data_IF_756073167543
#
_entry.id   IF_756073167543
#
_cell.length_a   1.000
_cell.length_b   1.000
_cell.length_c   1.000
_cell.angle_alpha   90.00
_cell.angle_beta   90.00
_cell.angle_gamma   90.00
#
_symmetry.space_group_name_H-M   'P 1'
#
loop_
_entity.id
_entity.type
_entity.pdbx_description
1 polymer ?
#
# COMPACT_ATOMS: atom_id res chain seq x y z
N UNK A 1 -0.15 52.89 -39.82
CA UNK A 1 -1.31 52.64 -39.07
C UNK A 1 -0.92 50.66 -38.58
N UNK A 2 -0.15 50.49 -37.97
CA UNK A 2 0.11 48.82 -37.60
C UNK A 2 -0.70 48.91 -36.32
N UNK A 3 -1.48 47.92 -35.95
CA UNK A 3 -2.20 47.03 -34.45
C UNK A 3 -1.38 45.96 -34.64
N UNK A 4 -0.76 45.88 -33.64
CA UNK A 4 -0.15 45.00 -32.82
C UNK A 4 -1.02 44.11 -31.89
N UNK A 5 -1.45 42.68 -32.19
CA UNK A 5 -2.38 42.18 -31.88
C UNK A 5 -1.97 41.35 -30.40
N UNK A 6 -1.42 41.60 -30.06
CA UNK A 6 -0.66 41.02 -28.71
C UNK A 6 -0.43 41.60 -27.23
N UNK A 7 -1.86 42.23 -27.25
CA UNK A 7 -2.13 43.26 -25.90
C UNK A 7 -2.83 43.08 -24.30
N UNK A 8 -3.49 41.85 -24.35
CA UNK A 8 -4.71 41.86 -23.90
C UNK A 8 -4.28 40.33 -22.72
N UNK A 9 -3.37 39.49 -22.53
CA UNK A 9 -3.57 38.55 -22.06
C UNK A 9 -2.80 38.52 -20.09
N UNK A 10 -1.77 39.64 -20.45
CA UNK A 10 -1.17 39.59 -19.43
C UNK A 10 -1.34 40.86 -17.96
N UNK A 11 -2.68 41.35 -17.90
CA UNK A 11 -3.19 42.44 -16.90
C UNK A 11 -3.96 42.01 -16.08
N UNK A 12 -4.36 40.59 -15.56
CA UNK A 12 -5.37 39.85 -14.59
C UNK A 12 -4.56 39.34 -13.36
N UNK A 13 -2.99 39.38 -13.54
CA UNK A 13 -2.55 38.36 -12.63
C UNK A 13 -1.53 39.49 -11.24
N UNK A 14 -1.84 40.73 -11.65
CA UNK A 14 -1.06 41.77 -10.88
C UNK A 14 -1.40 42.46 -9.40
N UNK A 15 -2.75 41.87 -9.45
CA UNK A 15 -3.94 42.16 -8.13
C UNK A 15 -3.36 41.70 -6.88
N UNK A 16 -3.27 40.44 -6.60
CA UNK A 16 -2.72 39.43 -5.65
C UNK A 16 -1.42 40.06 -4.87
N UNK A 17 -1.41 40.66 -3.98
CA UNK A 17 -0.01 40.76 -3.32
C UNK A 17 0.02 39.26 -2.45
N UNK A 18 1.45 38.86 -3.12
CA UNK A 18 1.31 37.27 -2.49
C UNK A 18 1.95 37.14 -1.33
N UNK A 19 2.00 37.69 -0.40
CA UNK A 19 3.42 37.25 0.70
C UNK A 19 2.52 36.93 1.83
N UNK A 20 1.29 37.82 2.06
CA UNK A 20 0.25 37.49 3.15
C UNK A 20 -0.94 36.35 2.64
N UNK A 21 -1.02 36.24 1.21
CA UNK A 21 -2.24 35.58 1.12
C UNK A 21 -2.06 33.74 0.74
N UNK A 22 -0.34 33.67 0.96
CA UNK A 22 0.09 32.06 1.47
C UNK A 22 -0.61 31.64 2.62
N UNK A 23 -0.06 32.65 3.46
CA UNK A 23 0.16 32.40 5.06
C UNK A 23 -1.62 31.99 5.37
N UNK A 24 -2.23 33.09 5.02
CA UNK A 24 -4.07 32.75 5.07
C UNK A 24 -4.50 31.65 4.11
N UNK A 25 -3.83 31.36 3.11
CA UNK A 25 -4.63 30.36 2.56
C UNK A 25 -3.98 28.79 2.91
N UNK A 26 -2.88 28.54 3.93
CA UNK A 26 -2.31 27.76 4.08
C UNK A 26 -3.17 27.57 5.57
N UNK A 27 -3.07 28.53 6.41
CA UNK A 27 -4.39 28.80 7.78
C UNK A 27 -5.79 28.26 7.56
N UNK A 28 -6.65 29.07 6.30
CA UNK A 28 -7.35 28.66 5.88
C UNK A 28 -8.08 27.15 5.48
N UNK A 29 -7.23 26.81 4.65
CA UNK A 29 -7.41 25.02 4.29
C UNK A 29 -7.29 24.43 5.65
N UNK A 30 -5.91 24.48 6.82
CA UNK A 30 -5.95 24.23 7.61
C UNK A 30 -7.19 24.15 8.55
N UNK A 31 -7.65 25.60 8.89
CA UNK A 31 -8.81 26.11 9.47
C UNK A 31 -10.00 24.91 9.18
N UNK A 32 -10.52 25.12 7.54
CA UNK A 32 -11.28 24.31 6.94
C UNK A 32 -11.30 22.91 7.15
N UNK A 33 -10.30 22.35 7.08
CA UNK A 33 -10.35 21.48 7.30
C UNK A 33 -9.78 20.58 8.69
N UNK A 34 -9.91 21.86 9.45
CA UNK A 34 -9.94 21.00 11.15
C UNK A 34 -11.65 21.44 11.25
N UNK A 35 -12.28 22.02 10.53
CA UNK A 35 -13.81 22.18 10.60
C UNK A 35 -13.82 20.67 10.07
N UNK A 36 -13.76 20.64 9.46
CA UNK A 36 -14.43 19.02 8.40
C UNK A 36 -13.57 18.39 9.77
N UNK A 37 -12.79 17.92 10.26
CA UNK A 37 -12.17 17.35 10.97
C UNK A 37 -13.14 16.98 11.93
N UNK A 38 -13.61 18.43 12.46
CA UNK A 38 -15.17 18.41 13.62
C UNK A 38 -16.26 17.75 13.22
N UNK A 39 -16.29 17.88 11.86
CA UNK A 39 -17.76 17.63 11.49
C UNK A 39 -17.62 15.91 10.96
N UNK A 40 -16.52 15.14 10.76
CA UNK A 40 -16.47 13.55 11.03
C UNK A 40 -16.67 13.35 12.52
N UNK A 41 -18.03 12.34 12.29
CA UNK A 41 -18.43 11.77 13.33
C UNK A 41 -17.78 11.28 14.20
N UNK A 42 -18.36 11.23 15.67
CA UNK A 42 -17.32 11.26 16.72
C UNK A 42 -16.41 9.77 16.99
N UNK A 43 -15.27 9.66 16.64
CA UNK A 43 -14.76 8.58 16.71
C UNK A 43 -14.74 7.85 18.28
N UNK A 44 -15.77 7.17 17.86
CA UNK A 44 -16.41 5.66 18.90
C UNK A 44 -14.47 5.42 19.26
N UNK A 45 -14.54 5.68 20.68
CA UNK A 45 -12.95 5.09 21.33
C UNK A 45 -13.23 3.51 21.02
N UNK A 46 -14.04 2.79 20.95
CA UNK A 46 -14.76 1.30 20.78
C UNK A 46 -14.81 1.12 19.72
N UNK A 47 -13.69 0.79 18.68
CA UNK A 47 -13.85 0.24 17.80
C UNK A 47 -14.08 -1.40 17.93
N UNK A 48 -14.55 -2.29 17.47
CA UNK A 48 -14.85 -3.17 17.30
C UNK A 48 -13.33 -4.26 17.49
N UNK A 49 -13.24 -5.43 17.99
CA UNK A 49 -12.27 -6.05 17.88
C UNK A 49 -11.79 -6.47 16.76
N UNK A 50 -11.21 -6.44 15.91
CA UNK A 50 -10.53 -6.84 14.70
C UNK A 50 -11.51 -8.34 14.34
N UNK A 51 -11.60 -8.62 12.90
CA UNK A 51 -12.05 -9.87 12.37
C UNK A 51 -11.12 -10.83 12.18
N UNK A 52 -11.99 -11.99 12.23
CA UNK A 52 -10.47 -13.35 11.90
C UNK A 52 -10.42 -13.25 10.72
N UNK A 53 -9.28 -13.42 10.64
CA UNK A 53 -8.50 -12.98 9.05
C UNK A 53 -7.88 -14.64 8.66
N UNK A 54 -8.25 -15.27 7.59
CA UNK A 54 -6.92 -16.42 7.11
C UNK A 54 -6.70 -15.55 5.63
N UNK A 55 -5.26 -16.31 5.88
CA UNK A 55 -4.76 -15.73 4.50
C UNK A 55 -4.40 -16.93 3.47
N UNK A 56 -4.15 -17.17 2.13
CA UNK A 56 -3.80 -18.16 1.20
C UNK A 56 -3.02 -17.75 0.04
N UNK A 57 -2.14 -18.62 0.43
CA UNK A 57 -1.24 -18.16 -0.77
C UNK A 57 -0.80 -19.24 -1.63
N UNK A 58 -1.04 -18.94 -2.78
CA UNK A 58 -1.49 -20.36 -3.92
C UNK A 58 0.02 -20.22 -4.27
N UNK A 59 0.51 -21.56 -4.43
CA UNK A 59 1.92 -21.30 -5.01
C UNK A 59 1.59 -22.83 -6.18
N UNK A 60 2.49 -22.39 -7.39
CA UNK A 60 2.47 -23.31 -8.36
C UNK A 60 3.87 -24.02 -8.58
N UNK A 61 3.25 -25.38 -8.87
CA UNK A 61 4.96 -26.13 -9.19
C UNK A 61 5.30 -26.24 -10.77
N UNK A 62 4.38 -26.28 -11.47
CA UNK A 62 4.60 -26.17 -13.07
C UNK A 62 3.40 -25.03 -13.90
N UNK A 63 4.14 -23.86 -14.28
CA UNK A 63 3.22 -22.38 -15.09
C UNK A 63 2.34 -21.72 -13.92
N UNK A 64 2.38 -20.59 -14.44
CA UNK A 64 1.70 -19.91 -13.59
C UNK A 64 0.09 -20.04 -14.51
N UNK A 65 -0.80 -20.42 -13.28
CA UNK A 65 -1.94 -20.49 -14.17
C UNK A 65 -2.87 -19.74 -13.35
N UNK A 66 -3.99 -19.01 -14.07
CA UNK A 66 -4.55 -17.84 -13.75
C UNK A 66 -5.66 -18.47 -12.81
N UNK A 67 -6.04 -17.77 -11.07
CA UNK A 67 -7.35 -18.37 -10.50
C UNK A 67 -8.58 -17.61 -10.86
N UNK A 68 -9.21 -18.52 -11.23
CA UNK A 68 -10.52 -17.80 -11.68
C UNK A 68 -11.61 -18.20 -10.66
N UNK A 69 -11.86 -19.38 -9.98
CA UNK A 69 -12.71 -19.26 -8.74
C UNK A 69 -12.10 -20.18 -7.73
N UNK A 70 -12.97 -19.55 -6.36
CA UNK A 70 -11.97 -20.46 -5.05
C UNK A 70 -13.00 -20.26 -4.41
N UNK A 71 -13.43 -21.83 -3.73
CA UNK A 71 -14.92 -22.47 -3.16
C UNK A 71 -13.57 -22.93 -1.42
N UNK A 72 -14.16 -22.59 0.01
CA UNK A 72 -14.13 -23.27 0.84
C UNK A 72 -15.77 -24.18 1.03
N UNK A 73 -14.67 -25.10 1.61
CA UNK A 73 -16.06 -26.51 1.00
C UNK A 73 -16.19 -27.33 2.96
N UNK A 74 -17.19 -27.13 3.71
CA UNK A 74 -17.36 -28.19 4.41
C UNK A 74 -18.02 -29.15 4.52
N UNK A 75 -16.87 -30.75 5.16
CA UNK A 75 -17.55 -31.83 4.88
C UNK A 75 -17.89 -32.54 6.16
N UNK A 76 -18.63 -33.09 6.26
CA UNK A 76 -19.26 -34.31 7.11
C UNK A 76 -18.01 -35.50 7.58
N UNK A 77 -17.73 -35.66 6.62
CA UNK A 77 -16.43 -37.40 6.61
C UNK A 77 -14.98 -36.82 5.72
N UNK A 78 -13.75 -37.67 5.70
CA UNK A 78 -12.97 -37.67 5.23
C UNK A 78 -12.98 -37.77 3.81
N UNK A 79 -14.31 -38.10 3.12
CA UNK A 79 -14.47 -38.72 1.63
C UNK A 79 -15.01 -37.56 1.29
N UNK A 80 -15.80 -36.82 2.13
CA UNK A 80 -16.45 -35.43 1.90
C UNK A 80 -17.71 -35.63 0.47
N UNK A 81 -18.31 -36.72 1.12
CA UNK A 81 -19.62 -37.45 0.69
C UNK A 81 -20.95 -36.16 0.47
N UNK A 82 -21.03 -35.48 1.68
CA UNK A 82 -21.76 -34.60 1.63
C UNK A 82 -21.45 -33.08 1.61
N UNK A 83 -20.86 -32.47 0.26
CA UNK A 83 -19.69 -31.26 0.44
C UNK A 83 -20.98 -29.97 1.04
N UNK A 84 -20.99 -29.05 1.64
CA UNK A 84 -21.10 -27.31 2.13
C UNK A 84 -20.90 -26.78 1.14
N UNK A 85 -21.25 -26.00 0.45
CA UNK A 85 -20.51 -24.62 -0.03
C UNK A 85 -20.65 -23.69 1.26
N UNK A 86 -19.35 -23.27 1.96
CA UNK A 86 -18.99 -22.29 2.84
C UNK A 86 -19.21 -20.83 1.87
N UNK A 87 -17.54 -20.60 1.13
CA UNK A 87 -17.60 -19.13 0.61
C UNK A 87 -17.21 -19.71 -0.91
N UNK A 88 -17.85 -18.85 -1.26
CA UNK A 88 -16.83 -18.67 -3.03
C UNK A 88 -16.62 -17.15 -3.68
N UNK A 89 -15.40 -17.24 -3.38
CA UNK A 89 -14.91 -16.03 -4.54
C UNK A 89 -14.97 -16.70 -5.88
N UNK A 90 -15.14 -15.39 -7.23
CA UNK A 90 -14.94 -15.76 -8.48
C UNK A 90 -15.75 -16.77 -9.27
N UNK A 91 -15.51 -17.31 -10.29
CA UNK A 91 -16.92 -18.11 -10.88
C UNK A 91 -16.11 -19.13 -10.61
N UNK A 92 -16.71 -20.43 -10.24
CA UNK A 92 -16.90 -22.22 -10.32
C UNK A 92 -17.75 -22.63 -10.88
N UNK A 93 -17.56 -22.56 -12.32
CA UNK A 93 -18.35 -23.08 -13.48
C UNK A 93 -18.38 -24.89 -14.05
N UNK A 94 -16.67 -24.93 -13.72
CA UNK A 94 -16.48 -26.54 -14.36
C UNK A 94 -16.84 -27.79 -13.47
N UNK A 95 -17.04 -28.96 -14.27
CA UNK A 95 -16.98 -30.07 -13.72
C UNK A 95 -16.11 -30.68 -12.66
N UNK A 96 -16.85 -29.97 -11.16
CA UNK A 96 -15.75 -30.77 -9.48
C UNK A 96 -16.36 -29.82 -8.71
N UNK A 97 -16.58 -28.01 -9.52
CA UNK A 97 -17.33 -27.05 -8.28
C UNK A 97 -18.57 -27.54 -7.99
N UNK A 98 -18.99 -27.11 -6.80
CA UNK A 98 -20.08 -27.20 -6.16
C UNK A 98 -21.06 -26.01 -6.92
N UNK A 99 -22.63 -26.17 -7.20
CA UNK A 99 -23.63 -25.04 -7.81
C UNK A 99 -24.18 -24.94 -6.96
N UNK A 100 -24.52 -25.13 -5.77
CA UNK A 100 -25.22 -24.85 -4.83
C UNK A 100 -24.78 -23.38 -4.13
N UNK A 101 -25.99 -22.97 -3.81
CA UNK A 101 -25.23 -21.25 -3.41
C UNK A 101 -24.77 -21.22 -2.08
N UNK A 102 -23.24 -20.36 -1.77
CA UNK A 102 -22.57 -20.44 -0.59
C UNK A 102 -23.38 -20.17 0.93
N UNK A 103 -23.43 -20.49 1.91
CA UNK A 103 -23.85 -20.37 3.08
C UNK A 103 -23.17 -19.30 3.44
N UNK A 104 -22.13 -18.72 3.52
CA UNK A 104 -21.08 -17.44 3.66
C UNK A 104 -22.25 -16.07 3.22
N UNK A 105 -22.70 -16.13 1.84
CA UNK A 105 -23.40 -14.93 2.20
C UNK A 105 -24.74 -14.83 2.83
N UNK A 106 -25.27 -15.27 4.17
CA UNK A 106 -25.66 -15.20 4.68
C UNK A 106 -25.02 -14.80 6.57
N UNK A 107 -24.05 -15.16 6.91
CA UNK A 107 -23.13 -15.44 7.74
C UNK A 107 -22.18 -14.05 7.94
N UNK A 108 -22.07 -13.71 6.46
CA UNK A 108 -20.84 -12.21 6.76
C UNK A 108 -19.64 -12.74 6.70
N UNK A 109 -19.27 -14.18 6.37
CA UNK A 109 -17.76 -14.36 6.05
C UNK A 109 -17.65 -13.73 4.58
N UNK A 110 -16.38 -13.43 3.98
CA UNK A 110 -16.28 -12.99 2.85
C UNK A 110 -14.77 -13.74 2.55
N UNK A 111 -15.00 -14.02 1.22
CA UNK A 111 -13.40 -14.62 0.64
C UNK A 111 -13.08 -13.66 -1.00
N UNK A 112 -11.87 -12.89 -0.55
CA UNK A 112 -11.44 -12.02 -1.49
C UNK A 112 -10.08 -12.45 -2.05
N UNK A 113 -9.82 -12.40 -3.44
CA UNK A 113 -8.46 -12.80 -3.97
C UNK A 113 -7.89 -11.74 -5.10
N UNK A 114 -6.47 -11.84 -4.93
CA UNK A 114 -5.75 -10.95 -6.13
C UNK A 114 -4.70 -11.80 -6.12
N UNK A 115 -5.00 -12.03 -7.76
CA UNK A 115 -3.55 -13.03 -8.14
C UNK A 115 -3.42 -14.59 -7.36
N UNK A 116 -2.63 -14.69 -6.56
CA UNK A 116 -2.43 -15.93 -6.12
C UNK A 116 -2.34 -15.83 -4.10
N UNK A 117 -3.17 -14.59 -3.95
CA UNK A 117 -3.17 -14.15 -2.61
C UNK A 117 -4.99 -14.09 -2.47
N UNK A 118 -5.37 -15.35 -1.03
CA UNK A 118 -6.94 -15.24 -1.26
C UNK A 118 -6.85 -14.82 0.37
N UNK A 119 -7.71 -13.86 0.78
CA UNK A 119 -8.50 -13.39 2.38
C UNK A 119 -9.43 -13.93 2.77
N UNK A 120 -9.87 -14.70 3.41
CA UNK A 120 -11.03 -15.29 3.92
C UNK A 120 -11.12 -14.48 5.26
N UNK A 121 -11.94 -13.06 5.34
CA UNK A 121 -12.42 -12.62 6.87
C UNK A 121 -13.93 -13.49 7.25
N UNK A 122 -13.98 -13.45 8.67
CA UNK A 122 -15.53 -13.84 9.03
C UNK A 122 -15.16 -12.27 10.53
N UNK A 123 -16.68 -11.79 9.45
CA UNK A 123 -17.35 -10.47 9.88
C UNK A 123 -18.20 -11.08 11.36
N UNK A 124 -18.04 -11.96 11.71
CA UNK A 124 -18.86 -12.02 12.79
C UNK A 124 -18.18 -11.89 14.35
N UNK A 125 -18.08 -11.00 14.61
CA UNK A 125 -17.42 -10.66 16.03
C UNK A 125 -18.26 -11.57 17.07
N UNK A 126 -18.75 -12.65 17.13
CA UNK A 126 -19.37 -13.29 18.28
C UNK A 126 -20.21 -15.27 17.68
N UNK A 127 -19.37 -15.80 17.35
CA UNK A 127 -19.02 -17.31 17.29
C UNK A 127 -18.24 -17.91 17.48
N UNK A 128 -17.40 -17.52 19.00
CA UNK A 128 -16.49 -18.85 19.89
C UNK A 128 -17.52 -18.52 21.43
N UNK A 129 -18.85 -19.56 21.10
CA UNK A 129 -18.97 -19.65 22.78
C UNK A 129 -17.68 -19.18 24.00
N UNK A 130 -18.02 -18.19 24.66
CA UNK A 130 -16.85 -17.80 25.86
C UNK A 130 -18.06 -18.80 27.00
N UNK A 131 -17.56 -20.08 27.07
CA UNK A 131 -17.93 -21.09 28.27
C UNK A 131 -19.56 -21.55 27.43
N UNK A 132 -19.20 -22.35 26.52
CA UNK A 132 -20.17 -23.53 26.73
C UNK A 132 -19.55 -25.16 27.12
N UNK A 133 -20.22 -25.71 28.09
CA UNK A 133 -19.24 -26.70 28.28
C UNK A 133 -19.79 -28.25 27.26
N UNK A 134 -18.64 -28.68 27.46
CA UNK A 134 -18.44 -29.40 26.43
C UNK A 134 -19.27 -30.35 26.30
N UNK A 135 -20.48 -30.59 25.60
CA UNK A 135 -21.66 -31.28 24.87
C UNK A 135 -20.86 -32.06 24.40
N UNK A 136 -20.91 -33.47 24.31
CA UNK A 136 -20.67 -34.79 23.71
C UNK A 136 -20.40 -34.33 21.71
N UNK A 137 -18.89 -34.20 22.06
CA UNK A 137 -18.14 -33.61 20.48
C UNK A 137 -19.29 -34.39 19.34
N UNK A 138 -19.85 -33.34 18.47
CA UNK A 138 -20.10 -33.92 17.52
C UNK A 138 -18.84 -33.60 16.37
N UNK A 139 -18.60 -34.79 15.17
CA UNK A 139 -17.54 -34.90 14.42
C UNK A 139 -16.67 -33.30 13.79
N UNK A 140 -15.91 -32.79 13.92
CA UNK A 140 -15.41 -31.75 13.96
C UNK A 140 -15.29 -31.25 12.22
N UNK A 141 -16.01 -30.58 11.89
CA UNK A 141 -16.13 -30.56 10.19
C UNK A 141 -14.71 -30.19 9.92
N UNK A 142 -14.54 -30.92 8.35
CA UNK A 142 -13.35 -30.89 7.92
C UNK A 142 -13.44 -30.06 6.72
N UNK A 143 -12.25 -29.32 6.26
CA UNK A 143 -12.93 -28.39 5.15
C UNK A 143 -12.06 -28.94 3.84
N UNK A 144 -12.60 -28.50 3.02
CA UNK A 144 -11.88 -28.84 1.51
C UNK A 144 -11.83 -27.57 0.36
N UNK A 145 -10.74 -27.06 0.13
CA UNK A 145 -10.55 -26.02 -1.14
C UNK A 145 -11.00 -26.60 -2.50
N UNK A 146 -11.31 -26.19 -3.23
CA UNK A 146 -12.03 -26.27 -4.37
C UNK A 146 -11.79 -25.00 -5.17
N UNK A 147 -10.07 -24.78 -5.93
CA UNK A 147 -9.79 -23.98 -7.16
C UNK A 147 -10.29 -24.41 -8.16
N UNK A 148 -10.95 -23.04 -9.60
CA UNK A 148 -11.26 -23.63 -10.59
C UNK A 148 -9.80 -22.46 -11.05
N UNK A 149 -9.13 -23.12 -11.99
CA UNK A 149 -8.08 -21.96 -12.62
C UNK A 149 -8.69 -22.16 -14.39
N UNK A 150 -7.70 -21.32 -14.69
CA UNK A 150 -7.56 -21.17 -16.34
C UNK A 150 -7.85 -22.64 -17.26
N UNK A 151 -7.23 -23.50 -17.06
CA UNK A 151 -7.36 -24.57 -17.67
C UNK A 151 -7.96 -25.98 -17.01
N UNK A 152 -8.18 -26.00 -15.23
CA UNK A 152 -8.56 -27.23 -14.32
C UNK A 152 -9.26 -26.85 -13.28
N UNK A 153 -9.83 -27.72 -13.01
CA UNK A 153 -10.34 -27.87 -11.42
C UNK A 153 -9.39 -28.34 -10.29
N UNK A 154 -9.02 -28.04 -9.77
CA UNK A 154 -8.51 -29.07 -8.12
C UNK A 154 -8.89 -28.65 -6.98
N UNK A 155 -8.44 -30.08 -6.57
CA UNK A 155 -9.10 -29.68 -4.52
C UNK A 155 -8.29 -30.49 -3.83
N UNK A 156 -8.52 -29.70 -2.86
CA UNK A 156 -7.77 -30.09 -1.55
C UNK A 156 -8.11 -31.83 -1.02
N UNK A 157 -7.15 -32.45 -0.23
CA UNK A 157 -7.85 -33.46 0.41
C UNK A 157 -8.46 -32.48 1.76
N UNK A 158 -9.75 -33.02 2.60
CA UNK A 158 -10.21 -32.29 3.35
C UNK A 158 -9.26 -32.55 4.90
N UNK A 159 -9.28 -31.18 5.72
CA UNK A 159 -8.63 -31.17 6.63
C UNK A 159 -8.99 -30.56 7.71
N UNK A 160 -9.22 -31.00 9.38
CA UNK A 160 -9.67 -30.69 10.23
C UNK A 160 -9.69 -29.45 10.94
N UNK A 161 -11.11 -29.07 10.78
CA UNK A 161 -10.95 -27.73 11.13
C UNK A 161 -11.04 -27.38 13.08
N UNK A 162 -10.08 -27.25 13.65
CA UNK A 162 -9.60 -27.76 14.97
C UNK A 162 -8.95 -26.19 15.70
N UNK A 163 -9.57 -25.38 16.54
CA UNK A 163 -9.61 -23.93 17.03
C UNK A 163 -8.93 -24.07 17.80
N UNK A 164 -8.42 -25.17 18.96
CA UNK A 164 -8.16 -25.76 20.29
C UNK A 164 -7.12 -25.95 20.95
N UNK A 165 -6.12 -26.87 19.77
CA UNK A 165 -5.14 -27.67 19.85
C UNK A 165 -3.77 -27.12 19.24
N UNK A 166 -3.12 -26.36 20.27
CA UNK A 166 -1.99 -26.26 19.70
C UNK A 166 -0.81 -27.30 20.45
N UNK A 167 -1.05 -28.74 18.91
CA UNK A 167 -0.48 -30.11 19.06
C UNK A 167 0.95 -30.10 18.76
N UNK A 168 1.95 -30.06 19.60
CA UNK A 168 3.76 -30.48 19.42
C UNK A 168 3.92 -31.07 18.57
N UNK A 169 3.10 -32.02 18.26
CA UNK A 169 3.71 -32.62 17.07
C UNK A 169 2.25 -33.07 15.76
N UNK A 170 2.22 -32.65 14.70
CA UNK A 170 1.98 -33.11 13.54
C UNK A 170 0.63 -33.83 13.70
N UNK A 171 -0.06 -32.53 13.28
CA UNK A 171 -1.75 -32.59 12.40
C UNK A 171 -2.34 -31.25 12.14
N UNK A 172 -2.46 -30.88 11.03
CA UNK A 172 -2.81 -29.34 10.38
C UNK A 172 -4.00 -28.89 10.81
N UNK A 173 -4.32 -28.23 11.89
CA UNK A 173 -5.73 -28.00 11.86
C UNK A 173 -5.89 -26.25 11.76
N UNK A 174 -7.09 -25.77 11.44
CA UNK A 174 -7.83 -24.33 10.80
C UNK A 174 -7.61 -23.21 12.16
N UNK A 175 -6.64 -22.36 12.54
CA UNK A 175 -6.82 -21.62 13.74
C UNK A 175 -7.77 -20.28 13.11
N UNK A 176 -8.30 -19.64 13.80
CA UNK A 176 -9.17 -18.60 14.02
C UNK A 176 -8.61 -17.27 12.66
N UNK A 177 -6.91 -17.32 12.95
CA UNK A 177 -6.36 -16.32 12.32
C UNK A 177 -5.06 -17.07 11.76
N UNK A 178 -4.90 -16.98 10.84
CA UNK A 178 -3.52 -17.75 10.09
C UNK A 178 -3.29 -17.68 8.83
N UNK A 179 -1.90 -18.03 7.90
CA UNK A 179 -1.30 -17.69 7.12
C UNK A 179 -1.13 -19.35 6.32
N UNK A 180 -1.62 -19.35 5.23
CA UNK A 180 -1.95 -20.75 4.81
C UNK A 180 -0.80 -20.63 3.16
N UNK A 181 0.04 -21.81 2.70
CA UNK A 181 0.40 -22.12 1.74
C UNK A 181 -0.53 -22.88 0.73
N UNK A 182 -0.50 -22.87 -0.17
CA UNK A 182 -1.53 -23.91 -0.90
C UNK A 182 -0.83 -23.76 -2.27
N UNK A 183 -0.14 -25.43 -2.00
CA UNK A 183 0.34 -25.61 -3.46
C UNK A 183 0.01 -26.31 -4.28
N UNK A 184 -0.55 -25.61 -5.37
CA UNK A 184 -1.38 -26.17 -6.65
C UNK A 184 -0.18 -26.88 -7.81
N UNK A 185 -0.34 -28.35 -7.48
CA UNK A 185 0.45 -29.31 -8.31
C UNK A 185 -0.66 -29.73 -9.59
N UNK A 186 0.14 -30.35 -10.60
CA UNK A 186 -0.85 -30.70 -11.88
C UNK A 186 -1.85 -31.71 -11.43
N UNK A 187 -1.85 -31.86 -10.49
CA UNK A 187 -2.58 -33.33 -10.13
C UNK A 187 -3.75 -32.86 -8.85
N UNK A 188 -3.59 -32.10 -7.84
CA UNK A 188 -4.23 -32.13 -7.06
C UNK A 188 -3.44 -30.35 -6.44
N UNK A 189 -4.27 -30.00 -4.86
CA UNK A 189 -4.01 -28.82 -4.30
C UNK A 189 -3.76 -29.63 -2.69
N UNK A 190 -2.49 -28.92 -1.87
CA UNK A 190 -2.24 -29.32 -1.23
C UNK A 190 -2.11 -28.01 0.18
N UNK A 191 -2.50 -28.23 1.04
CA UNK A 191 -2.59 -27.15 2.00
C UNK A 191 -1.66 -27.68 2.47
N UNK A 192 -0.60 -26.32 2.99
CA UNK A 192 0.81 -27.03 3.81
C UNK A 192 0.61 -25.61 4.87
N UNK A 193 0.60 -25.98 6.18
CA UNK A 193 0.53 -24.58 7.32
C UNK A 193 1.93 -24.20 7.07
N UNK A 194 1.85 -23.08 7.51
CA UNK A 194 3.41 -22.76 7.75
C UNK A 194 3.77 -22.76 9.02
N UNK A 195 3.81 -23.44 9.55
CA UNK A 195 4.49 -23.86 11.04
C UNK A 195 5.46 -22.95 11.41
N UNK A 196 6.38 -21.89 10.81
CA UNK A 196 7.11 -20.71 11.16
C UNK A 196 6.96 -19.90 11.52
N UNK A 197 5.30 -19.33 11.19
CA UNK A 197 4.65 -18.08 10.78
C UNK A 197 3.45 -17.86 12.08
N UNK A 198 3.72 -18.53 13.14
CA UNK A 198 2.71 -17.88 14.34
C UNK A 198 2.62 -16.31 14.67
N UNK A 199 3.52 -15.70 14.13
CA UNK A 199 4.04 -14.67 14.50
C UNK A 199 3.05 -13.20 13.65
N UNK A 200 2.31 -13.58 12.49
CA UNK A 200 1.51 -12.55 12.34
C UNK A 200 0.28 -11.96 13.45
N UNK A 201 1.09 -11.00 14.29
CA UNK A 201 0.19 -10.66 15.27
C UNK A 201 -0.47 -9.34 14.19
N UNK A 202 -1.78 -9.48 14.80
CA UNK A 202 -2.71 -8.35 14.67
C UNK A 202 -1.74 -7.16 14.37
N UNK A 203 -1.89 -7.20 12.55
CA UNK A 203 -1.62 -5.14 12.08
C UNK A 203 -0.71 -5.52 11.00
N UNK A 204 0.20 -7.20 10.88
CA UNK A 204 1.07 -7.06 10.05
C UNK A 204 0.70 -7.83 8.84
N UNK A 205 0.74 -7.53 7.28
CA UNK A 205 1.65 -7.22 6.66
C UNK A 205 2.21 -8.47 5.70
N UNK A 206 1.22 -8.04 4.15
CA UNK A 206 2.25 -8.83 2.70
C UNK A 206 3.44 -8.89 3.38
N UNK A 207 3.99 -10.16 2.92
CA UNK A 207 5.60 -10.27 2.99
C UNK A 207 6.32 -9.02 2.96
N UNK A 208 5.88 -8.54 1.55
CA UNK A 208 6.64 -6.89 1.16
C UNK A 208 6.78 -5.98 2.57
N UNK A 209 5.64 -6.25 3.24
CA UNK A 209 5.58 -4.93 3.87
C UNK A 209 6.44 -5.01 5.22
N UNK A 210 6.68 -6.20 6.08
CA UNK A 210 7.88 -6.79 6.73
C UNK A 210 9.08 -6.70 6.40
N UNK A 211 9.38 -6.49 4.83
CA UNK A 211 10.51 -6.42 4.10
C UNK A 211 10.77 -4.65 4.17
N UNK A 212 9.80 -3.68 3.79
CA UNK A 212 9.58 -2.59 3.87
C UNK A 212 10.28 -2.30 5.35
N UNK A 213 9.50 -2.44 6.44
CA UNK A 213 9.98 -1.84 7.50
C UNK A 213 11.27 -2.36 8.21
N UNK A 214 12.10 -3.00 7.61
CA UNK A 214 13.16 -3.52 8.13
C UNK A 214 14.06 -2.62 7.01
N UNK A 215 14.17 -2.29 5.95
CA UNK A 215 14.54 -1.62 5.10
C UNK A 215 14.48 -0.47 4.81
N UNK A 216 13.67 0.40 5.05
CA UNK A 216 12.51 1.66 5.11
C UNK A 216 14.14 3.07 5.35
N UNK A 217 14.81 2.21 6.36
CA UNK A 217 16.03 3.41 7.01
C UNK A 217 17.56 3.16 6.16
N UNK A 218 17.48 1.74 5.32
CA UNK A 218 18.80 1.95 5.25
C UNK A 218 18.75 2.20 3.85
N UNK A 219 17.53 1.74 2.63
CA UNK A 219 16.68 2.34 1.69
C UNK A 219 17.06 3.86 1.77
N UNK A 220 16.33 4.26 2.18
CA UNK A 220 16.53 6.03 2.61
C UNK A 220 17.56 6.42 2.68
N UNK A 221 18.48 6.15 3.50
CA UNK A 221 20.09 6.65 3.73
C UNK A 221 20.69 6.07 2.39
N UNK A 222 20.54 5.58 1.65
CA UNK A 222 21.39 4.87 0.76
C UNK A 222 20.56 5.22 -0.87
N UNK A 223 19.61 6.00 -0.80
CA UNK A 223 18.58 6.52 -1.75
C UNK A 223 19.32 7.98 -1.29
N UNK A 224 19.47 9.20 -0.79
CA UNK A 224 19.83 9.70 -0.53
C UNK A 224 21.36 10.05 -1.05
N UNK A 225 22.47 9.31 -0.12
CA UNK A 225 23.63 9.30 -0.54
C UNK A 225 24.35 9.63 -2.10
N UNK A 226 23.55 8.19 -2.46
CA UNK A 226 23.83 7.93 -3.98
C UNK A 226 23.32 8.92 -4.35
N UNK A 227 21.87 9.85 -4.28
CA UNK A 227 21.85 10.37 -5.11
C UNK A 227 22.67 11.79 -5.00
N UNK A 228 22.83 12.31 -4.34
CA UNK A 228 23.93 13.63 -3.63
C UNK A 228 25.13 13.23 -4.25
N UNK A 229 25.74 11.95 -4.52
CA UNK A 229 26.81 11.74 -4.85
C UNK A 229 26.94 11.67 -6.49
N UNK A 230 25.88 11.27 -7.42
CA UNK A 230 25.44 11.42 -8.54
C UNK A 230 25.56 13.02 -8.76
N UNK A 231 24.79 13.67 -8.33
CA UNK A 231 24.46 14.78 -8.48
C UNK A 231 25.64 15.99 -8.21
N UNK A 232 26.73 15.19 -7.42
CA UNK A 232 27.88 16.49 -7.07
C UNK A 232 28.65 15.77 -8.11
N UNK A 233 28.60 14.90 -8.61
CA UNK A 233 29.63 14.50 -9.71
C UNK A 233 28.89 15.01 -11.22
N UNK A 234 27.71 15.44 -11.43
CA UNK A 234 27.04 16.06 -12.53
C UNK A 234 27.14 17.47 -12.43
N UNK A 235 27.51 18.16 -11.13
CA UNK A 235 27.12 19.50 -11.19
C UNK A 235 29.14 20.46 -10.94
N UNK A 236 29.83 19.06 -10.59
CA UNK A 236 31.41 18.86 -10.58
C UNK A 236 31.55 18.90 -12.06
N UNK A 237 30.98 17.92 -13.15
CA UNK A 237 31.28 18.36 -14.58
C UNK A 237 30.93 19.12 -15.35
N UNK A 238 29.62 19.95 -14.54
CA UNK A 238 29.02 20.97 -15.16
C UNK A 238 29.81 22.47 -14.65
N UNK A 239 31.27 21.83 -14.01
CA UNK A 239 31.75 23.31 -13.47
C UNK A 239 30.85 24.67 -13.15
N UNK A 240 29.77 23.71 -12.46
CA UNK A 240 28.96 24.98 -11.48
C UNK A 240 29.47 25.70 -10.31
N UNK A 241 29.22 27.12 -9.82
CA UNK A 241 29.92 27.60 -9.20
C UNK A 241 29.44 27.18 -7.51
N UNK A 242 30.29 27.19 -7.07
CA UNK A 242 30.03 26.64 -5.64
C UNK A 242 28.45 26.67 -4.61
N UNK A 243 28.38 27.99 -4.80
CA UNK A 243 26.73 28.63 -4.12
C UNK A 243 25.40 27.95 -4.65
N UNK A 244 26.03 27.56 -6.26
CA UNK A 244 25.11 26.84 -7.18
C UNK A 244 25.16 25.34 -6.69
N UNK A 245 26.37 24.87 -6.75
CA UNK A 245 26.72 23.13 -6.37
C UNK A 245 25.76 23.07 -5.32
N UNK A 246 26.17 23.66 -4.08
CA UNK A 246 25.42 23.16 -2.86
C UNK A 246 24.02 23.66 -2.55
N UNK A 247 23.57 24.61 -3.34
CA UNK A 247 22.23 24.84 -3.55
C UNK A 247 21.75 23.30 -3.90
N UNK A 248 22.07 22.96 -5.26
CA UNK A 248 21.20 22.40 -5.69
C UNK A 248 21.37 20.63 -4.78
N UNK A 249 22.19 20.28 -4.25
CA UNK A 249 22.27 18.88 -3.46
C UNK A 249 21.28 19.62 -2.15
N UNK A 250 21.05 20.40 -1.60
CA UNK A 250 20.48 20.95 -0.75
C UNK A 250 18.51 20.58 -1.15
N UNK A 251 18.43 21.11 -2.24
CA UNK A 251 16.97 21.13 -3.08
C UNK A 251 17.08 19.50 -3.30
N UNK A 252 17.90 18.73 -3.51
CA UNK A 252 17.65 17.14 -3.79
C UNK A 252 17.81 16.30 -2.64
N UNK A 253 18.02 16.48 -1.21
CA UNK A 253 18.10 16.56 -0.08
C UNK A 253 15.94 16.93 0.16
N UNK A 254 15.85 17.84 -0.10
CA UNK A 254 14.78 18.44 0.46
C UNK A 254 13.40 17.47 -0.75
N UNK A 255 13.71 17.76 -1.76
CA UNK A 255 13.04 17.09 -2.76
C UNK A 255 12.31 15.68 -2.69
N UNK A 256 13.72 14.45 -2.17
CA UNK A 256 13.64 13.37 -1.35
C UNK A 256 12.99 13.39 0.37
N UNK A 257 12.88 14.43 0.91
CA UNK A 257 11.94 14.30 1.87
C UNK A 257 10.84 13.83 1.48
N UNK A 258 9.93 14.55 0.43
CA UNK A 258 8.28 14.99 -0.38
C UNK A 258 8.63 13.18 -1.17
N UNK A 259 9.20 13.18 -2.04
CA UNK A 259 9.46 11.75 -3.41
C UNK A 259 9.54 10.29 -2.22
N UNK A 260 9.73 10.66 -1.54
CA UNK A 260 10.60 8.97 -0.62
C UNK A 260 9.21 8.70 0.12
N UNK A 261 8.35 9.29 0.60
CA UNK A 261 7.10 8.98 1.14
C UNK A 261 6.28 8.58 0.30
N UNK A 262 6.40 9.64 -0.24
CA UNK A 262 5.03 9.04 -1.53
C UNK A 262 5.12 7.30 -2.45
N UNK A 263 6.41 7.10 -2.73
CA UNK A 263 6.82 5.90 -3.03
C UNK A 263 6.56 4.79 -1.89
N UNK A 264 6.82 5.44 -0.72
CA UNK A 264 7.05 4.35 0.11
C UNK A 264 5.81 4.19 0.79
N UNK A 265 4.71 5.09 0.48
CA UNK A 265 3.42 5.00 1.25
C UNK A 265 2.20 5.00 0.26
N UNK A 266 2.23 5.90 -0.50
CA UNK A 266 1.23 5.71 -1.89
C UNK A 266 0.98 5.05 -2.75
N UNK A 267 2.23 4.76 -2.94
CA UNK A 267 2.39 3.51 -4.27
C UNK A 267 2.16 2.13 -3.65
N UNK A 268 2.35 1.64 -1.79
CA UNK A 268 2.38 0.35 -1.56
C UNK A 268 0.58 0.07 -0.95
N UNK A 269 0.03 1.59 -0.61
CA UNK A 269 -1.43 1.64 -0.60
C UNK A 269 -2.06 1.63 -1.32
N UNK A 270 -1.78 1.68 -2.63
CA UNK A 270 -2.82 1.21 -3.88
C UNK A 270 -2.67 -0.25 -4.36
N UNK A 271 -1.59 -1.03 -3.55
CA UNK A 271 -1.78 -2.47 -3.83
C UNK A 271 -2.99 -3.24 -3.32
N UNK A 272 -3.18 -4.62 -3.63
CA UNK A 272 -4.17 -5.09 -3.23
C UNK A 272 -4.20 -4.85 -1.52
N UNK A 273 -5.27 -5.90 -0.90
CA UNK A 273 -5.64 -5.96 0.70
C UNK A 273 -4.95 -5.04 1.65
N UNK A 274 -4.42 -3.59 0.88
CA UNK A 274 -4.23 -2.80 1.84
C UNK A 274 -5.78 -1.92 2.53
N UNK A 275 -4.83 -2.01 3.85
CA UNK A 275 -6.11 -1.47 4.97
C UNK A 275 -6.43 0.41 4.53
N UNK A 276 -8.10 0.17 4.82
CA UNK A 276 -8.03 1.86 5.01
C UNK A 276 -7.19 3.10 5.22
N UNK A 277 -6.46 2.50 6.51
CA UNK A 277 -5.49 3.90 7.13
C UNK A 277 -4.37 3.94 6.54
N UNK A 278 -3.48 2.77 5.84
CA UNK A 278 -2.73 3.07 4.59
C UNK A 278 -2.91 3.64 3.64
N UNK A 279 -4.23 3.79 3.16
CA UNK A 279 -4.45 3.74 2.13
C UNK A 279 -4.83 5.79 1.98
N UNK A 280 -5.52 6.22 3.14
CA UNK A 280 -5.36 7.49 3.65
C UNK A 280 -4.49 8.00 4.06
N UNK A 281 -3.48 7.54 4.59
CA UNK A 281 -1.51 7.56 5.31
C UNK A 281 -1.35 7.90 3.44
N UNK A 282 -1.16 7.22 2.74
CA UNK A 282 -0.53 6.94 1.30
C UNK A 282 -1.30 8.14 0.32
N UNK A 283 -2.65 8.74 0.20
CA UNK A 283 -3.37 9.53 -0.34
C UNK A 283 -2.75 11.13 0.34
N UNK A 284 -2.96 10.84 1.49
CA UNK A 284 -2.08 12.25 2.26
C UNK A 284 -0.42 12.86 1.85
N UNK A 285 0.43 11.62 1.81
CA UNK A 285 1.72 11.65 1.44
C UNK A 285 1.93 12.16 -0.01
N UNK A 286 0.93 11.89 -1.11
CA UNK A 286 0.90 12.93 -1.98
C UNK A 286 0.47 13.89 -2.37
N UNK A 287 -0.53 14.26 -1.84
CA UNK A 287 -1.15 15.82 -1.35
C UNK A 287 -0.27 16.26 -0.63
N UNK A 288 0.66 15.81 0.48
CA UNK A 288 1.66 16.76 0.97
C UNK A 288 2.66 17.22 0.13
N UNK A 289 3.49 16.30 -0.91
CA UNK A 289 4.51 16.45 -2.18
C UNK A 289 4.15 17.38 -3.29
N UNK A 290 2.65 17.16 -3.63
CA UNK A 290 2.09 17.92 -4.68
C UNK A 290 1.83 19.63 -4.13
N UNK A 291 1.40 19.44 -2.59
CA UNK A 291 1.12 21.58 -2.22
C UNK A 291 2.92 21.70 -1.95
N UNK A 292 4.05 20.90 -1.69
CA UNK A 292 5.23 21.76 -1.63
C UNK A 292 5.44 21.73 -2.59
N UNK A 293 5.40 21.06 -4.00
CA UNK A 293 5.84 21.16 -5.53
C UNK A 293 5.33 22.68 -5.89
N UNK A 294 3.51 22.63 -5.73
CA UNK A 294 2.93 23.74 -5.83
C UNK A 294 3.65 25.35 -5.21
N UNK A 295 3.61 24.85 -3.72
CA UNK A 295 4.01 26.22 -3.12
C UNK A 295 5.39 26.43 -3.56
N UNK A 296 6.00 25.70 -3.70
CA UNK A 296 7.43 26.14 -4.24
C UNK A 296 7.39 26.73 -5.44
N UNK A 297 6.88 27.08 -6.44
CA UNK A 297 6.47 26.81 -7.58
C UNK A 297 5.73 29.01 -8.11
N UNK A 298 5.06 28.69 -7.23
CA UNK A 298 4.56 29.97 -6.69
C UNK A 298 5.20 31.39 -5.64
N UNK A 299 5.77 30.64 -5.00
CA UNK A 299 6.43 31.40 -4.00
C UNK A 299 8.11 30.91 -3.72
N UNK A 300 8.85 30.87 -4.72
CA UNK A 300 10.28 30.00 -4.58
C UNK A 300 10.77 31.04 -3.62
N UNK A 301 11.62 30.30 -1.90
CA UNK A 301 12.36 30.84 -1.24
C UNK A 301 13.03 32.15 -1.56
N UNK A 302 13.18 32.81 -0.68
CA UNK A 302 14.64 33.75 -1.28
C UNK A 302 15.84 33.35 -0.59
N UNK A 303 15.72 32.84 0.20
CA UNK A 303 17.14 31.90 1.09
C UNK A 303 17.05 30.38 1.08
N UNK A 304 18.17 30.38 1.10
CA UNK A 304 18.12 28.78 1.64
C UNK A 304 17.49 28.24 3.04
N UNK A 305 17.95 29.03 4.05
CA UNK A 305 17.06 28.63 5.91
C UNK A 305 16.35 28.26 5.42
N UNK A 306 14.99 29.85 4.71
CA UNK A 306 13.45 29.86 4.21
C UNK A 306 12.88 28.59 3.38
N UNK A 307 14.06 28.21 2.60
CA UNK A 307 13.69 26.81 1.85
C UNK A 307 13.74 25.50 2.85
N UNK A 308 14.79 25.33 3.45
CA UNK A 308 14.83 24.40 4.47
C UNK A 308 13.78 24.52 5.50
N UNK A 309 13.44 25.41 6.05
CA UNK A 309 12.41 25.93 7.38
C UNK A 309 11.01 25.70 6.66
N UNK A 310 10.35 26.17 5.26
CA UNK A 310 9.47 26.23 4.51
C UNK A 310 9.02 24.15 4.63
N UNK A 311 10.06 23.97 4.01
CA UNK A 311 10.41 22.22 3.47
C UNK A 311 10.09 21.38 5.05
N UNK A 312 10.77 21.60 6.01
CA UNK A 312 10.62 20.93 6.90
C UNK A 312 8.97 21.55 7.73
N UNK A 313 8.62 22.82 7.83
CA UNK A 313 7.21 23.31 8.46
C UNK A 313 6.28 22.19 7.36
N UNK A 314 6.55 22.01 6.26
CA UNK A 314 5.33 21.35 5.34
C UNK A 314 5.21 20.33 5.77
N UNK A 315 6.53 19.16 5.83
CA UNK A 315 6.83 17.95 5.77
C UNK A 315 6.01 17.08 7.11
N UNK A 316 6.73 17.94 7.96
CA UNK A 316 6.07 17.65 9.71
C UNK A 316 4.72 18.17 9.42
N UNK A 317 4.35 19.34 9.67
CA UNK A 317 3.03 19.85 10.05
C UNK A 317 1.92 18.62 8.78
N UNK A 318 2.09 18.34 7.87
CA UNK A 318 1.74 17.96 6.40
C UNK A 318 1.37 16.71 6.76
N UNK A 319 2.40 15.53 7.43
CA UNK A 319 2.70 14.27 7.86
C UNK A 319 1.84 14.18 9.58
N UNK A 320 1.72 15.11 10.58
CA UNK A 320 0.97 15.09 11.74
C UNK A 320 -0.15 15.06 10.94
N UNK A 321 -0.83 16.17 10.37
CA UNK A 321 -2.16 15.82 9.78
C UNK A 321 -2.37 14.97 8.73
N UNK A 322 -1.67 14.34 7.98
CA UNK A 322 -1.90 13.39 7.33
C UNK A 322 -2.01 11.85 8.28
N UNK A 323 -1.14 11.61 9.56
CA UNK A 323 -1.61 10.74 10.04
C UNK A 323 -3.10 10.56 10.89
N UNK A 324 -3.08 12.12 11.36
CA UNK A 324 -4.56 12.20 11.59
C UNK A 324 -5.60 11.99 11.06
N UNK A 325 -5.49 12.51 9.88
CA UNK A 325 -6.81 11.70 8.48
C UNK A 325 -6.81 10.56 8.72
N UNK A 326 -5.63 9.46 8.81
CA UNK A 326 -5.35 8.15 8.17
C UNK A 326 -6.18 7.78 9.67
N UNK A 327 -6.33 8.03 10.73
CA UNK A 327 -6.47 7.65 11.90
C UNK A 327 -7.87 8.01 12.10
N UNK A 328 -8.78 9.79 11.99
CA UNK A 328 -10.01 9.66 11.82
C UNK A 328 -10.55 8.86 10.52
N UNK A 329 -10.67 8.53 9.68
CA UNK A 329 -10.78 8.45 8.59
C UNK A 329 -10.83 6.16 8.49
N UNK A 330 -9.58 6.23 9.28
CA UNK A 330 -9.41 4.75 9.43
C UNK A 330 -9.52 3.83 10.43
N UNK A 331 -9.67 4.39 11.64
CA UNK A 331 -9.74 3.94 12.81
C UNK A 331 -11.28 2.84 12.75
N UNK A 332 -11.04 1.90 13.50
CA UNK A 332 -11.99 0.66 13.45
C UNK A 332 -12.63 -0.06 12.03
N UNK A 333 -11.94 1.14 10.95
CA UNK A 333 -12.01 0.08 9.62
C UNK A 333 -11.24 -1.12 9.18
N UNK A 334 -11.87 -1.89 9.66
CA UNK A 334 -11.20 -3.46 9.66
C UNK A 334 -10.44 -3.85 8.13
N UNK A 335 -11.72 -3.41 7.07
CA UNK A 335 -11.94 -3.94 5.97
C UNK A 335 -10.63 -3.45 5.12
N UNK A 336 -9.98 -4.77 4.43
CA UNK A 336 -8.82 -4.92 3.53
C UNK A 336 -9.88 -5.13 1.94
N UNK A 337 -9.19 -4.04 1.42
CA UNK A 337 -9.54 -4.04 0.16
C UNK A 337 -8.97 -4.85 -0.79
N UNK A 338 -9.70 -5.86 -1.12
CA UNK A 338 -9.02 -7.08 -1.92
C UNK A 338 -8.51 -6.39 -3.66
N UNK A 339 -9.11 -5.49 -4.09
CA UNK A 339 -8.71 -4.50 -5.26
C UNK A 339 -7.68 -4.11 -4.83
N UNK A 340 -7.12 -3.83 -5.81
CA UNK A 340 -5.47 -3.15 -5.79
C UNK A 340 -4.79 -2.94 -7.48
N UNK A 341 -4.11 -2.06 -7.82
CA UNK A 341 -2.93 -1.98 -8.79
C UNK A 341 -1.89 -3.12 -8.91
N UNK A 342 -1.73 -4.26 -8.53
CA UNK A 342 -0.11 -5.09 -9.03
C UNK A 342 0.86 -4.27 -8.27
N UNK A 343 1.89 -5.19 -8.13
CA UNK A 343 3.33 -4.39 -7.51
C UNK A 343 3.91 -4.09 -9.23
N UNK A 344 3.58 -4.98 -10.13
CA UNK A 344 4.28 -4.65 -11.50
C UNK A 344 3.83 -3.83 -11.66
N UNK A 345 2.87 -3.27 -12.02
CA UNK A 345 2.46 -1.88 -11.94
C UNK A 345 2.96 -0.86 -11.28
N UNK A 346 2.39 -1.03 -10.13
CA UNK A 346 2.59 -0.02 -8.94
C UNK A 346 4.44 0.90 -9.29
N UNK A 347 5.31 -0.42 -9.28
CA UNK A 347 6.54 -0.01 -8.99
C UNK A 347 7.39 0.35 -9.90
N UNK A 348 6.95 0.34 -11.61
CA UNK A 348 7.20 1.46 -12.73
C UNK A 348 6.64 2.93 -12.56
N UNK A 349 5.55 2.58 -12.49
CA UNK A 349 4.33 4.38 -11.80
C UNK A 349 5.06 4.88 -11.05
N UNK A 350 5.64 4.33 -9.43
CA UNK A 350 6.56 5.29 -8.89
C UNK A 350 7.88 5.71 -9.52
N UNK A 351 8.74 4.64 -10.09
CA UNK A 351 9.41 5.76 -10.69
C UNK A 351 9.31 6.47 -11.49
N UNK A 352 8.71 6.39 -12.43
CA UNK A 352 8.14 7.47 -13.24
C UNK A 352 7.56 9.09 -12.71
N UNK A 353 6.54 8.27 -11.72
CA UNK A 353 6.46 9.75 -10.71
C UNK A 353 7.62 10.60 -10.28
N UNK A 354 8.73 9.86 -9.93
CA UNK A 354 9.41 10.34 -8.58
C UNK A 354 10.66 11.33 -10.04
N UNK A 355 10.58 10.58 -10.86
CA UNK A 355 11.56 11.31 -11.94
C UNK A 355 11.03 12.64 -12.59
N UNK A 356 9.10 12.44 -12.54
CA UNK A 356 9.06 13.87 -13.11
C UNK A 356 8.76 14.97 -12.54
N UNK A 357 8.18 14.60 -10.79
CA UNK A 357 8.28 15.31 -9.49
C UNK A 357 9.27 15.84 -9.57
N UNK A 358 10.30 14.75 -9.12
CA UNK A 358 11.69 15.65 -8.74
C UNK A 358 11.91 16.89 -9.58
N UNK A 359 11.76 16.06 -10.88
CA UNK A 359 12.29 16.99 -11.78
C UNK A 359 11.66 18.68 -11.91
N UNK A 360 10.78 18.45 -11.61
CA UNK A 360 9.87 19.71 -12.26
C UNK A 360 10.00 20.72 -10.65
N UNK A 361 10.09 19.93 -9.28
CA UNK A 361 10.53 20.55 -7.65
C UNK A 361 11.85 21.15 -8.54
N UNK A 362 13.20 20.54 -8.89
CA UNK A 362 14.15 20.65 -8.81
C UNK A 362 14.50 21.83 -9.87
N UNK A 363 13.64 22.02 -11.28
CA UNK A 363 13.97 23.07 -12.03
C UNK A 363 12.61 24.10 -11.55
N UNK A 364 11.88 24.18 -10.58
CA UNK A 364 11.07 25.31 -9.79
C UNK A 364 12.27 25.56 -9.08
N UNK A 365 12.92 25.05 -8.10
CA UNK A 365 13.99 25.89 -7.16
C UNK A 365 14.85 26.19 -7.40
N UNK A 366 15.71 25.73 -8.65
CA UNK A 366 16.57 25.95 -9.08
C UNK A 366 16.84 27.63 -9.88
N UNK A 367 15.39 28.76 -9.64
CA UNK A 367 15.26 29.93 -9.71
C UNK A 367 15.91 29.85 -11.38
N UNK A 368 15.74 28.58 -12.64
CA UNK A 368 15.99 29.05 -14.11
C UNK A 368 17.57 28.88 -14.27
N UNK A 369 18.06 28.27 -12.95
CA UNK A 369 19.67 28.19 -13.41
C UNK A 369 19.50 26.89 -13.72
N UNK A 370 18.81 25.60 -13.97
CA UNK A 370 19.09 24.50 -14.49
C UNK A 370 17.09 24.27 -15.24
N UNK A 371 17.54 23.93 -16.65
CA UNK A 371 16.46 24.03 -17.60
C UNK A 371 15.68 22.82 -17.11
N UNK A 372 14.48 22.68 -17.43
CA UNK A 372 13.61 21.65 -16.64
C UNK A 372 14.55 20.23 -17.62
N UNK A 373 14.88 20.13 -19.09
CA UNK A 373 15.21 19.18 -19.51
C UNK A 373 16.88 18.67 -18.64
N UNK A 374 17.40 19.13 -17.87
CA UNK A 374 18.94 18.64 -17.26
C UNK A 374 18.25 18.70 -15.77
N UNK A 375 17.18 19.11 -15.29
CA UNK A 375 16.76 18.63 -14.08
C UNK A 375 15.85 17.48 -14.10
N UNK A 376 15.90 16.87 -15.69
CA UNK A 376 15.00 15.79 -15.94
C UNK A 376 16.27 14.51 -15.93
N UNK A 377 17.23 14.96 -16.81
CA UNK A 377 18.60 14.54 -16.46
C UNK A 377 19.17 13.83 -15.32
N UNK A 378 19.44 14.72 -14.34
CA UNK A 378 19.51 14.47 -12.89
C UNK A 378 18.70 13.61 -12.40
N UNK A 379 17.46 13.94 -12.13
CA UNK A 379 16.59 13.10 -11.64
C UNK A 379 16.67 11.76 -11.93
N UNK A 380 16.56 11.23 -13.63
CA UNK A 380 17.38 10.23 -14.30
C UNK A 380 18.09 9.74 -13.68
N UNK A 381 18.86 9.78 -14.19
CA UNK A 381 20.15 9.51 -13.10
C UNK A 381 20.65 9.22 -11.77
N UNK A 382 20.02 9.88 -11.02
CA UNK A 382 19.92 9.86 -9.33
C UNK A 382 19.13 8.36 -9.50
N UNK A 383 17.45 8.64 -9.51
CA UNK A 383 16.92 7.41 -9.40
C UNK A 383 17.02 6.14 -10.10
N UNK A 384 18.05 6.17 -11.30
CA UNK A 384 17.84 5.00 -12.20
C UNK A 384 19.64 4.17 -11.17
N UNK A 385 20.01 5.16 -10.38
CA UNK A 385 21.79 4.72 -9.65
C UNK A 385 20.75 4.19 -8.32
N UNK A 386 20.31 5.22 -7.59
CA UNK A 386 19.76 4.39 -6.35
C UNK A 386 18.89 2.91 -6.56
N UNK A 387 18.11 3.46 -7.37
CA UNK A 387 17.45 1.77 -8.32
C UNK A 387 18.07 0.67 -8.22
N UNK A 388 19.39 0.90 -9.25
CA UNK A 388 20.54 0.12 -9.34
C UNK A 388 21.37 -0.56 -7.92
N UNK A 389 21.64 0.37 -7.04
CA UNK A 389 22.07 0.15 -6.02
C UNK A 389 20.93 -0.75 -4.83
N UNK A 390 20.31 -0.42 -4.93
CA UNK A 390 18.57 -1.30 -4.11
C UNK A 390 19.02 -2.50 -4.55
N UNK A 391 18.67 -2.64 -5.86
CA UNK A 391 18.85 -3.81 -6.67
C UNK A 391 20.20 -5.09 -5.88
N UNK A 392 21.22 -4.29 -5.86
CA UNK A 392 22.33 -4.74 -5.91
C UNK A 392 22.08 -5.20 -4.11
N UNK A 393 22.40 -4.11 -3.65
CA UNK A 393 22.26 -4.19 -1.83
C UNK A 393 21.50 -5.27 -1.07
N UNK A 394 20.05 -5.16 -1.30
CA UNK A 394 19.03 -5.44 -0.80
C UNK A 394 18.25 -7.04 -1.66
N UNK A 395 19.06 -7.33 -2.88
CA UNK A 395 18.74 -8.74 -3.51
C UNK A 395 19.64 -9.96 -2.50
#
# INVERSE_FOLDING_TARGET
MWLTKDGYVLMAWKILKPRKSMHILAIALMSLFLAISCFVNPVRANAPPPPQMNWFTLTHTSGHKTLQGLQIVECSNANCDRPVLVVQYGECRDTGCLTNGAQASSRGERLDCFDDRCLLVDDILNSFPINEPPSKEPPKPLFRMIGQFSDRVRMSPPIPKDTSVRYKNENLSFPSDGSWQVEVTDDAMRIVQNAEKDSYSFGSYSPFQQYKDRIFWRGWLLTILSELLVAAIYMWWRKASLPLFGKILLVIVMVNLFSYPVVWSFFPSLEPFQSAMTRYFGISSLAIALLFGLTMQVDPPASLSKLVFSALTIFIGGNILGGLISILCGYGRWDLFAQGIPYRFAMPASEVFVIVYEAWVISSLSQRQLSFAQASLISLLTNLTSLSLGIIIFR
#
